data_IF_925360152951
#
_entry.id   IF_925360152951
#
_cell.length_a   1.000
_cell.length_b   1.000
_cell.length_c   1.000
_cell.angle_alpha   90.00
_cell.angle_beta   90.00
_cell.angle_gamma   90.00
#
_symmetry.space_group_name_H-M   'P 1'
#
loop_
_entity.id
_entity.type
_entity.pdbx_description
1 polymer ?
#
# COMPACT_ATOMS: atom_id res chain seq x y z
N UNK A 1 -12.63 1.53 7.68
CA UNK A 1 -12.75 1.32 6.32
C UNK A 1 -11.54 0.09 6.06
N UNK A 2 -12.42 -1.18 5.64
CA UNK A 2 -11.37 -1.80 5.20
C UNK A 2 -11.76 -2.35 3.65
N UNK A 3 -10.32 -2.30 2.79
CA UNK A 3 -10.23 -2.71 1.52
C UNK A 3 -10.19 -3.91 1.21
N UNK A 4 -10.92 -4.58 0.46
CA UNK A 4 -10.82 -5.85 -0.18
C UNK A 4 -10.64 -5.88 -1.35
N UNK A 5 -8.88 -6.21 -1.74
CA UNK A 5 -9.17 -6.90 -3.50
C UNK A 5 -9.10 -8.06 -3.10
N UNK A 6 -10.20 -8.80 -4.63
CA UNK A 6 -10.97 -9.68 -5.02
C UNK A 6 -9.26 -11.30 -4.40
N UNK A 7 -8.27 -11.39 -4.05
CA UNK A 7 -7.90 -12.18 -3.63
C UNK A 7 -6.55 -12.38 -4.44
N UNK A 8 -5.86 -11.65 -4.77
CA UNK A 8 -4.64 -11.84 -5.91
C UNK A 8 -3.71 -10.56 -5.54
N UNK A 9 -4.03 -9.93 -4.62
CA UNK A 9 -3.17 -8.77 -4.29
C UNK A 9 -2.09 -8.95 -3.64
N UNK A 10 -0.74 -8.56 -3.18
CA UNK A 10 0.24 -9.03 -2.32
C UNK A 10 -0.10 -9.15 -0.90
N UNK A 11 -1.09 -8.55 -0.10
CA UNK A 11 -1.94 -8.68 0.94
C UNK A 11 -3.04 -9.82 1.49
N UNK A 12 -2.99 -10.70 -0.20
CA UNK A 12 -3.87 -11.60 0.23
C UNK A 12 -4.25 -12.82 1.20
N UNK A 13 -2.63 -12.90 1.23
CA UNK A 13 -2.87 -13.97 2.54
C UNK A 13 -3.15 -13.39 3.96
N UNK A 14 -3.10 -12.21 3.95
CA UNK A 14 -2.94 -11.50 5.45
C UNK A 14 -4.58 -11.22 5.48
N UNK A 15 -5.12 -11.15 4.46
CA UNK A 15 -6.72 -10.44 3.83
C UNK A 15 -7.64 -11.57 4.24
N UNK A 16 -7.25 -13.46 4.48
CA UNK A 16 -7.74 -14.25 4.44
C UNK A 16 -7.92 -14.65 6.37
N UNK A 17 -7.16 -14.15 6.92
CA UNK A 17 -7.59 -14.10 8.13
C UNK A 17 -7.02 -12.60 9.09
N UNK A 18 -7.62 -11.39 9.11
CA UNK A 18 -7.34 -10.54 9.69
C UNK A 18 -7.32 -10.62 11.04
N UNK A 19 -6.64 -9.68 11.75
CA UNK A 19 -7.03 -9.99 13.30
C UNK A 19 -7.58 -8.81 13.96
N UNK A 20 -7.54 -8.89 15.24
CA UNK A 20 -7.26 -7.08 15.97
C UNK A 20 -6.39 -6.70 16.60
N UNK A 21 -6.22 -5.54 17.27
CA UNK A 21 -5.02 -5.25 18.32
C UNK A 21 -5.45 -5.50 19.76
N UNK A 22 -4.62 -5.32 21.04
CA UNK A 22 -4.93 -5.56 21.71
C UNK A 22 -6.54 -4.68 22.56
N UNK A 23 -6.91 -3.70 21.80
CA UNK A 23 -7.84 -2.67 22.47
C UNK A 23 -8.87 -2.84 21.11
N UNK A 24 -8.99 -4.17 20.78
CA UNK A 24 -9.53 -5.01 19.80
C UNK A 24 -10.35 -4.17 18.50
N UNK A 25 -9.00 -3.04 18.02
CA UNK A 25 -9.11 -2.44 16.62
C UNK A 25 -8.80 -3.27 15.65
N UNK A 26 -9.12 -3.30 14.58
CA UNK A 26 -8.61 -3.86 13.28
C UNK A 26 -7.28 -3.44 13.08
N UNK A 27 -6.17 -4.20 12.84
CA UNK A 27 -5.36 -4.03 12.32
C UNK A 27 -5.08 -3.31 10.62
N UNK A 28 -4.91 -2.50 10.83
CA UNK A 28 -4.43 -1.51 9.40
C UNK A 28 -2.74 -1.87 8.72
N UNK A 29 -2.45 -1.41 7.21
CA UNK A 29 -0.85 -1.67 6.65
C UNK A 29 0.14 -1.38 7.80
N UNK A 30 -0.32 -0.01 9.02
CA UNK A 30 0.84 0.55 9.58
C UNK A 30 0.99 -0.60 10.89
N UNK A 31 -0.60 -1.05 11.34
CA UNK A 31 -0.42 -1.51 12.59
C UNK A 31 -0.50 -3.05 12.78
N UNK A 32 0.11 -3.73 11.88
CA UNK A 32 0.09 -4.77 11.53
C UNK A 32 1.09 -5.70 12.27
N UNK A 33 1.66 -6.76 12.91
CA UNK A 33 3.20 -6.85 13.45
C UNK A 33 3.79 -7.41 12.87
N UNK A 34 5.50 -6.71 12.82
CA UNK A 34 5.87 -6.70 12.16
C UNK A 34 6.28 -8.09 11.34
N UNK A 35 6.62 -9.03 11.92
CA UNK A 35 6.99 -10.17 11.26
C UNK A 35 5.88 -10.27 10.47
N UNK A 36 4.82 -10.39 10.29
CA UNK A 36 3.71 -10.84 9.59
C UNK A 36 3.95 -9.55 8.34
N UNK A 37 4.01 -8.32 8.49
CA UNK A 37 4.18 -7.17 7.30
C UNK A 37 5.56 -7.87 6.74
N UNK A 38 6.53 -8.18 7.23
CA UNK A 38 8.11 -8.88 6.48
C UNK A 38 7.67 -10.09 5.82
N UNK A 39 6.88 -10.32 6.11
CA UNK A 39 6.39 -11.82 5.23
C UNK A 39 5.91 -11.12 4.05
N UNK A 40 4.13 -10.82 4.48
CA UNK A 40 3.62 -10.05 3.74
C UNK A 40 4.91 -9.43 1.97
N UNK A 41 5.73 -8.82 2.96
CA UNK A 41 6.80 -8.05 1.78
C UNK A 41 7.57 -9.15 1.30
N UNK A 42 8.18 -10.19 1.89
CA UNK A 42 8.52 -11.28 1.36
C UNK A 42 7.84 -11.72 0.00
N UNK A 43 6.62 -12.61 0.46
CA UNK A 43 5.77 -13.48 -0.49
C UNK A 43 5.58 -12.26 -1.73
N UNK A 44 4.93 -11.08 -1.56
CA UNK A 44 4.88 -10.18 -2.48
C UNK A 44 6.63 -9.97 -3.49
N UNK A 45 7.12 -9.50 -3.23
CA UNK A 45 8.57 -9.84 -3.66
C UNK A 45 8.58 -10.99 -4.62
N UNK A 46 8.21 -12.02 -4.16
CA UNK A 46 8.18 -13.60 -4.93
C UNK A 46 7.55 -13.57 -5.49
N UNK A 47 6.14 -13.62 -5.50
CA UNK A 47 5.27 -13.54 -6.38
C UNK A 47 5.56 -12.82 -7.51
N UNK A 48 5.42 -11.40 -7.30
CA UNK A 48 6.26 -10.37 -8.63
C UNK A 48 7.39 -11.09 -9.48
N UNK A 49 8.27 -11.57 -8.45
CA UNK A 49 9.79 -11.91 -9.41
C UNK A 49 9.53 -13.46 -10.13
N UNK A 50 8.84 -13.74 -9.73
CA UNK A 50 8.26 -15.38 -10.54
C UNK A 50 7.14 -14.91 -11.98
N UNK A 51 7.22 -13.82 -12.28
CA UNK A 51 6.40 -13.32 -13.42
C UNK A 51 7.00 -12.34 -13.75
N UNK A 52 7.88 -11.24 -13.54
CA UNK A 52 8.43 -10.21 -13.88
C UNK A 52 9.88 -9.98 -12.84
N UNK A 53 10.68 -10.12 -13.38
CA UNK A 53 11.93 -10.28 -12.32
C UNK A 53 12.60 -8.23 -12.02
N UNK A 54 12.17 -7.75 -13.04
CA UNK A 54 12.12 -6.24 -12.28
C UNK A 54 10.84 -5.85 -11.77
N UNK A 55 9.99 -6.25 -11.92
CA UNK A 55 8.83 -5.69 -11.36
C UNK A 55 8.80 -6.21 -10.00
N UNK A 56 9.98 -7.50 -9.49
CA UNK A 56 10.60 -7.90 -8.58
C UNK A 56 11.03 -7.49 -7.81
N UNK A 57 11.72 -6.88 -8.70
CA UNK A 57 13.30 -5.81 -8.01
C UNK A 57 12.49 -4.31 -7.73
N UNK A 58 11.69 -3.28 -8.34
CA UNK A 58 11.25 -2.84 -7.92
C UNK A 58 10.17 -2.26 -6.63
N UNK A 59 9.59 -4.02 -6.43
CA UNK A 59 9.19 -4.01 -5.36
C UNK A 59 9.48 -4.31 -3.76
N UNK A 60 10.73 -4.82 -4.06
CA UNK A 60 12.09 -5.25 -3.24
C UNK A 60 12.35 -4.06 -2.49
N UNK A 61 12.83 -3.13 -3.82
CA UNK A 61 13.44 -1.55 -3.39
C UNK A 61 12.15 -0.49 -2.61
N UNK A 62 10.99 -0.70 -2.99
CA UNK A 62 10.10 -0.06 -2.44
C UNK A 62 9.73 -0.62 -0.97
N UNK A 63 9.31 -2.23 -0.81
CA UNK A 63 9.73 -2.03 0.85
C UNK A 63 10.66 -2.24 1.91
N UNK A 64 11.58 -2.57 1.07
CA UNK A 64 13.39 -1.67 1.93
C UNK A 64 13.50 -0.37 2.00
N UNK A 65 13.17 1.09 1.07
CA UNK A 65 13.04 1.84 1.58
C UNK A 65 12.08 2.48 2.27
N UNK A 66 11.12 1.98 2.19
CA UNK A 66 9.36 2.04 3.25
C UNK A 66 10.29 1.98 4.75
N UNK A 67 10.42 0.55 4.71
CA UNK A 67 11.20 -0.06 6.20
C UNK A 67 12.31 1.06 6.59
N UNK A 68 13.44 0.94 5.88
CA UNK A 68 14.72 1.84 6.07
C UNK A 68 13.91 3.32 6.70
N UNK A 69 12.84 3.78 5.89
CA UNK A 69 12.50 5.28 6.24
C UNK A 69 11.92 4.93 8.15
N UNK A 70 10.95 3.80 8.32
CA UNK A 70 10.35 3.91 9.63
C UNK A 70 11.55 3.60 10.60
N UNK A 71 12.94 2.94 10.32
CA UNK A 71 13.46 2.21 11.26
C UNK A 71 13.63 3.16 12.31
N UNK A 72 14.01 4.02 12.48
CA UNK A 72 14.30 4.75 13.71
C UNK A 72 13.03 4.64 14.80
N UNK A 73 12.31 4.48 14.66
CA UNK A 73 10.84 4.66 15.44
C UNK A 73 10.58 3.02 15.97
N UNK A 74 11.14 2.08 15.52
CA UNK A 74 11.54 0.61 15.91
C UNK A 74 12.12 0.06 16.91
N UNK A 75 11.31 -0.76 17.83
CA UNK A 75 12.36 -1.41 18.79
C UNK A 75 12.07 -2.02 19.23
N UNK A 76 13.14 -3.42 20.14
CA UNK A 76 13.06 -4.73 20.04
C UNK A 76 13.16 -5.50 18.87
N UNK A 77 12.01 -6.50 19.01
CA UNK A 77 12.12 -7.49 18.29
C UNK A 77 11.30 -7.14 16.65
N UNK A 78 10.78 -5.98 16.47
CA UNK A 78 10.21 -5.36 15.76
C UNK A 78 11.37 -4.96 15.01
N UNK A 79 12.06 -4.47 15.80
CA UNK A 79 13.29 -3.22 14.70
C UNK A 79 14.72 -4.96 14.09
N UNK A 80 14.60 -5.27 15.28
CA UNK A 80 15.78 -6.73 14.98
C UNK A 80 14.86 -7.43 12.73
N UNK A 81 13.78 -7.61 13.50
CA UNK A 81 12.85 -8.18 12.09
C UNK A 81 12.94 -7.49 11.19
N UNK A 82 12.78 -6.25 11.06
CA UNK A 82 13.07 -5.08 10.10
C UNK A 82 14.71 -5.13 9.77
N UNK A 83 15.74 -5.12 10.70
CA UNK A 83 16.94 -5.12 10.36
C UNK A 83 17.41 -6.39 9.20
N UNK A 84 16.73 -7.57 9.71
CA UNK A 84 17.25 -8.81 9.46
C UNK A 84 16.70 -8.96 7.98
N UNK A 85 15.31 -8.52 7.78
CA UNK A 85 14.67 -8.04 6.16
C UNK A 85 15.27 -7.43 5.53
N UNK A 86 15.61 -6.06 5.85
CA UNK A 86 16.48 -5.29 5.08
C UNK A 86 17.87 -5.42 4.40
N UNK A 87 18.67 -6.60 5.57
CA UNK A 87 19.80 -7.27 5.38
C UNK A 87 19.88 -8.35 3.97
N UNK A 88 18.76 -9.17 4.23
CA UNK A 88 18.00 -10.19 2.81
C UNK A 88 17.48 -9.55 1.54
N UNK A 89 16.83 -7.93 1.72
CA UNK A 89 16.54 -7.64 0.43
C UNK A 89 17.64 -6.67 -0.26
N UNK A 90 18.85 -6.16 0.44
CA UNK A 90 20.10 -5.91 0.26
C UNK A 90 20.79 -6.77 -0.83
N UNK A 91 20.77 -8.12 0.04
CA UNK A 91 21.39 -9.07 -0.73
C UNK A 91 20.76 -9.44 -1.71
N UNK A 92 19.82 -9.61 -2.04
CA UNK A 92 19.15 -9.95 -3.09
C UNK A 92 18.55 -8.84 -3.92
N UNK A 93 18.12 -7.93 -3.96
CA UNK A 93 18.52 -6.75 -4.98
C UNK A 93 19.74 -6.41 -5.81
N UNK A 94 21.63 -6.49 -5.02
CA UNK A 94 22.24 -6.69 -5.77
C UNK A 94 22.36 -7.75 -6.60
N UNK A 95 21.93 -9.31 -6.24
CA UNK A 95 21.95 -10.06 -6.85
C UNK A 95 21.22 -10.06 -8.54
N UNK A 96 19.83 -9.68 -8.35
CA UNK A 96 19.05 -9.17 -9.03
C UNK A 96 19.19 -8.25 -10.25
N UNK A 97 19.76 -6.72 -9.65
CA UNK A 97 20.44 -6.19 -10.26
C UNK A 97 21.00 -6.84 -11.44
N UNK A 98 22.04 -7.39 -11.15
CA UNK A 98 23.18 -7.87 -12.18
C UNK A 98 22.53 -8.88 -12.82
N UNK A 99 21.99 -9.85 -12.52
CA UNK A 99 20.85 -10.98 -13.15
C UNK A 99 20.45 -9.98 -14.37
N UNK A 100 19.64 -9.33 -14.02
CA UNK A 100 18.65 -8.37 -14.85
C UNK A 100 19.50 -7.51 -15.93
N UNK A 101 21.30 -7.11 -15.97
CA UNK A 101 22.00 -6.76 -16.49
C UNK A 101 21.95 -4.93 -16.70
N UNK A 102 21.86 -5.08 -15.26
CA UNK A 102 22.28 -3.32 -15.14
C UNK A 102 21.20 -2.68 -15.44
N UNK A 103 20.02 -2.94 -15.67
CA UNK A 103 18.89 -1.97 -16.32
C UNK A 103 18.98 -0.66 -15.96
N UNK A 104 18.69 0.60 -16.98
CA UNK A 104 17.93 1.32 -17.14
C UNK A 104 16.82 1.79 -16.09
N UNK A 105 16.70 3.49 -15.71
CA UNK A 105 15.50 3.63 -16.04
C UNK A 105 14.86 3.02 -14.45
N UNK A 106 14.67 2.55 -13.61
CA UNK A 106 14.72 1.76 -12.40
C UNK A 106 14.60 2.64 -10.86
N UNK A 107 14.88 3.90 -11.32
CA UNK A 107 14.90 4.62 -10.27
C UNK A 107 13.71 5.77 -10.50
N UNK A 108 13.62 5.27 -12.00
CA UNK A 108 12.20 6.08 -12.65
C UNK A 108 11.00 5.39 -12.61
N UNK A 109 11.26 4.28 -12.77
CA UNK A 109 9.87 3.37 -12.77
C UNK A 109 9.50 3.42 -10.91
N UNK A 110 10.67 3.97 -10.19
CA UNK A 110 9.89 3.89 -8.44
C UNK A 110 9.80 4.53 -8.11
N UNK A 111 9.93 5.72 -8.75
CA UNK A 111 9.15 7.20 -7.93
C UNK A 111 7.73 7.47 -9.12
N UNK A 112 7.75 6.66 -9.95
CA UNK A 112 6.18 6.45 -10.57
C UNK A 112 5.33 5.50 -9.49
N UNK A 113 5.72 3.78 -8.99
CA UNK A 113 5.92 3.21 -7.96
C UNK A 113 5.06 3.82 -6.53
N UNK A 114 6.16 4.73 -6.02
CA UNK A 114 6.20 5.40 -4.85
C UNK A 114 4.89 6.34 -5.01
N UNK A 115 4.58 7.17 -6.11
CA UNK A 115 3.93 8.26 -6.29
C UNK A 115 2.54 7.69 -6.19
N UNK A 116 2.41 6.97 -6.91
CA UNK A 116 0.77 5.83 -7.51
C UNK A 116 0.64 5.01 -6.04
N UNK A 117 1.36 4.51 -5.18
CA UNK A 117 1.67 3.75 -3.89
C UNK A 117 0.58 4.73 -3.07
N UNK A 118 1.60 6.11 -2.63
CA UNK A 118 1.13 6.71 -1.90
C UNK A 118 -0.31 7.55 -2.22
N UNK A 119 -0.43 7.70 -3.73
CA UNK A 119 -1.91 8.54 -3.81
C UNK A 119 -2.94 7.53 -3.26
N UNK A 120 -2.78 6.06 -3.50
CA UNK A 120 -3.82 5.14 -3.58
C UNK A 120 -4.08 5.03 -2.04
N UNK A 121 -2.91 5.54 -1.23
CA UNK A 121 -3.08 5.34 0.52
C UNK A 121 -3.72 7.00 0.75
N UNK A 122 -3.76 8.01 0.09
CA UNK A 122 -4.48 8.88 0.35
C UNK A 122 -5.70 8.57 -0.05
N UNK A 123 -6.20 8.12 -1.19
CA UNK A 123 -7.35 7.95 -1.78
C UNK A 123 -8.27 6.91 -0.59
N UNK A 124 -7.62 6.03 -0.41
CA UNK A 124 -7.86 4.91 0.64
C UNK A 124 -8.17 4.63 1.97
N UNK A 125 -7.43 5.47 2.70
CA UNK A 125 -7.00 5.63 4.01
C UNK A 125 -7.78 7.16 4.66
N UNK A 126 -7.91 8.18 3.52
CA UNK A 126 -8.23 9.27 4.37
C UNK A 126 -9.74 10.52 3.85
N UNK A 127 -10.90 10.72 4.42
CA UNK A 127 -11.53 10.95 4.14
C UNK A 127 -11.92 12.05 2.94
N UNK A 128 -12.61 12.42 1.96
CA UNK A 128 -12.37 13.43 1.15
C UNK A 128 -11.88 14.86 1.65
N UNK A 129 -12.35 15.68 2.83
CA UNK A 129 -12.18 16.27 3.22
C UNK A 129 -10.67 16.47 3.69
N UNK A 130 -9.72 15.50 4.04
CA UNK A 130 -8.45 15.95 4.65
C UNK A 130 -7.54 15.44 3.30
N UNK A 131 -7.99 15.26 2.00
CA UNK A 131 -6.94 15.11 0.71
C UNK A 131 -6.80 16.53 -0.24
N UNK A 132 -7.44 17.21 0.48
CA UNK A 132 -7.58 18.95 -0.06
C UNK A 132 -6.35 19.39 0.60
N UNK A 133 -5.21 19.95 -0.70
CA UNK A 133 -4.14 20.49 -0.12
C UNK A 133 -3.25 19.59 0.27
N UNK A 134 -3.48 18.30 -0.08
CA UNK A 134 -2.18 16.81 0.39
C UNK A 134 -1.30 17.41 -1.07
N UNK A 135 -0.28 16.76 -0.66
CA UNK A 135 1.05 16.57 -1.21
C UNK A 135 1.53 14.82 -1.96
N UNK A 136 1.87 14.58 -3.04
CA UNK A 136 2.91 13.44 -3.29
C UNK A 136 3.80 13.79 -3.98
N UNK A 137 5.00 13.62 -3.25
CA UNK A 137 5.89 13.72 -3.80
C UNK A 137 5.98 15.51 -4.56
N UNK A 138 5.90 15.41 -6.27
CA UNK A 138 5.81 16.66 -6.80
C UNK A 138 4.44 16.97 -6.89
N UNK A 139 3.29 16.19 -6.92
CA UNK A 139 2.15 17.02 -7.13
C UNK A 139 1.39 17.21 -5.85
N UNK A 140 0.34 17.98 -6.26
CA UNK A 140 -0.40 18.62 -5.61
C UNK A 140 -1.85 17.89 -5.40
N UNK A 141 -2.77 17.61 -4.66
CA UNK A 141 -4.16 17.46 -4.75
C UNK A 141 -4.90 18.44 -4.18
N UNK A 142 -6.24 18.75 -4.96
CA UNK A 142 -7.40 19.59 -4.61
C UNK A 142 -8.26 18.88 -4.72
N UNK A 143 -9.78 18.75 -4.06
CA UNK A 143 -10.55 18.50 -3.83
C UNK A 143 -12.06 18.99 -4.27
N UNK A 144 -12.75 18.57 -5.23
CA UNK A 144 -13.65 19.78 -5.86
C UNK A 144 -14.82 18.53 -5.77
N UNK A 145 -15.73 17.91 -4.32
CA UNK A 145 -16.55 17.04 -4.34
C UNK A 145 -16.26 15.40 -4.72
N UNK A 146 -16.48 14.81 -5.73
CA UNK A 146 -15.75 14.07 -5.95
C UNK A 146 -14.75 13.73 -6.77
N UNK A 147 -14.35 15.03 -7.08
CA UNK A 147 -13.21 15.25 -7.97
C UNK A 147 -11.76 15.17 -7.43
N UNK A 148 -10.66 14.71 -8.01
CA UNK A 148 -9.53 15.05 -7.10
C UNK A 148 -8.50 15.66 -8.33
N UNK A 149 -7.90 16.69 -8.36
CA UNK A 149 -7.76 17.65 -9.40
C UNK A 149 -5.96 17.43 -8.76
N UNK A 150 -4.90 17.03 -9.85
CA UNK A 150 -3.69 16.45 -9.61
C UNK A 150 -2.80 17.45 -10.55
N UNK A 151 -1.82 18.25 -9.76
CA UNK A 151 -1.15 18.91 -10.53
C UNK A 151 0.63 18.68 -10.08
N UNK A 152 1.11 17.97 -10.83
CA UNK A 152 1.28 18.00 -12.24
C UNK A 152 0.33 16.91 -12.14
N UNK A 153 -0.16 16.43 -13.77
CA UNK A 153 -1.69 15.03 -13.72
C UNK A 153 -0.79 14.21 -14.57
N UNK A 154 -0.40 13.05 -14.56
CA UNK A 154 0.28 11.97 -14.66
C UNK A 154 -0.42 11.10 -15.59
N UNK A 155 -1.41 11.09 -16.21
CA UNK A 155 -2.27 9.93 -16.69
C UNK A 155 -2.14 11.05 -18.08
N UNK A 156 -2.33 9.59 -19.37
CA UNK A 156 -2.17 10.38 -20.53
C UNK A 156 -3.67 10.71 -21.32
N UNK A 157 -4.76 10.72 -19.65
CA UNK A 157 -6.19 11.05 -20.20
C UNK A 157 -6.92 12.35 -19.67
N UNK A 158 -7.81 13.31 -20.18
CA UNK A 158 -8.52 14.31 -19.59
C UNK A 158 -8.94 14.19 -18.28
N UNK A 159 -9.50 13.00 -17.72
CA UNK A 159 -10.13 12.42 -16.43
C UNK A 159 -10.23 10.57 -16.37
N UNK A 160 -9.66 10.13 -14.83
CA UNK A 160 -9.18 8.93 -14.51
C UNK A 160 -10.32 8.51 -13.84
N UNK A 161 -11.04 7.57 -14.11
CA UNK A 161 -12.09 7.01 -12.77
C UNK A 161 -11.87 5.76 -12.38
N UNK A 162 -10.78 6.12 -10.36
CA UNK A 162 -10.68 4.98 -10.16
C UNK A 162 -11.53 4.46 -9.21
N UNK A 163 -11.57 3.38 -8.93
CA UNK A 163 -12.61 2.42 -8.22
C UNK A 163 -11.79 1.42 -7.76
N UNK A 164 -12.25 1.46 -5.98
CA UNK A 164 -11.92 0.37 -4.92
C UNK A 164 -13.41 -0.15 -4.44
N UNK A 165 -12.76 -1.17 -4.20
CA UNK A 165 -13.61 -1.90 -3.19
C UNK A 165 -14.07 -1.87 -1.93
N UNK A 166 -15.05 -1.89 -1.00
CA UNK A 166 -14.36 -1.72 0.42
C UNK A 166 -15.69 -2.41 1.02
N UNK A 167 -15.52 -2.32 2.81
CA UNK A 167 -16.52 -2.98 3.38
C UNK A 167 -16.75 -1.94 4.47
N UNK A 168 -17.66 -1.28 4.77
CA UNK A 168 -18.18 -0.59 5.65
C UNK A 168 -18.35 -0.89 6.82
N UNK A 169 -17.90 -1.43 7.84
CA UNK A 169 -18.40 -1.92 9.48
C UNK A 169 -18.53 -0.97 10.05
N UNK A 170 -20.26 -1.45 11.18
CA UNK A 170 -20.87 -0.48 11.63
C UNK A 170 -20.31 0.13 13.32
N UNK A 171 -18.93 -0.99 13.45
CA UNK A 171 -18.16 -0.48 14.78
C UNK A 171 -16.68 -0.80 14.40
N UNK A 172 -15.78 -0.46 15.24
CA UNK A 172 -14.32 0.38 15.20
C UNK A 172 -13.79 -0.53 15.86
N UNK A 173 -14.34 -1.40 17.06
CA UNK A 173 -13.53 -2.22 17.66
C UNK A 173 -14.41 -3.47 17.91
N UNK A 174 -13.82 -5.01 18.54
CA UNK A 174 -14.28 -6.28 18.29
C UNK A 174 -13.95 -6.76 19.35
N UNK A 175 -14.68 -7.91 20.10
CA UNK A 175 -14.25 -8.05 21.41
C UNK A 175 -13.23 -9.13 20.98
N UNK A 176 -12.74 -9.87 19.54
CA UNK A 176 -12.23 -10.97 19.44
C UNK A 176 -11.97 -10.89 17.74
N UNK A 177 -11.17 -11.43 17.37
CA UNK A 177 -10.81 -11.72 15.99
C UNK A 177 -12.19 -12.43 15.29
N UNK A 178 -12.82 -13.45 15.30
CA UNK A 178 -14.56 -13.56 14.92
C UNK A 178 -15.20 -13.50 14.95
N UNK A 179 -15.81 -12.31 16.21
CA UNK A 179 -16.56 -11.02 15.64
C UNK A 179 -16.19 -10.42 14.52
N UNK A 180 -14.98 -9.77 14.80
CA UNK A 180 -14.28 -8.91 13.39
C UNK A 180 -14.74 -9.73 12.27
N UNK A 181 -13.92 -10.96 12.03
CA UNK A 181 -13.94 -11.59 10.34
C UNK A 181 -15.27 -12.00 9.96
N UNK A 182 -16.42 -12.06 11.64
CA UNK A 182 -18.24 -11.95 11.11
C UNK A 182 -18.46 -11.11 10.55
N UNK A 183 -18.56 -9.85 11.05
CA UNK A 183 -18.88 -8.28 10.54
C UNK A 183 -18.15 -8.39 9.45
N UNK A 184 -17.08 -8.32 9.16
CA UNK A 184 -15.90 -8.42 7.72
C UNK A 184 -17.03 -9.10 6.78
N UNK A 185 -17.49 -10.54 6.56
CA UNK A 185 -17.72 -11.33 6.36
C UNK A 185 -19.32 -11.20 5.72
N UNK A 186 -19.76 -10.24 6.59
CA UNK A 186 -21.32 -9.86 6.69
C UNK A 186 -21.53 -8.68 5.85
N UNK A 187 -20.62 -7.77 6.45
CA UNK A 187 -20.71 -6.12 5.59
C UNK A 187 -20.57 -6.19 3.87
N UNK A 188 -21.87 -5.54 3.51
CA UNK A 188 -21.75 -5.29 2.24
C UNK A 188 -20.96 -4.90 1.57
N UNK A 189 -20.00 -4.62 0.64
CA UNK A 189 -19.50 -4.63 -0.49
C UNK A 189 -19.85 -3.08 -1.29
N UNK A 190 -19.31 -1.99 -0.97
CA UNK A 190 -19.66 -0.96 -1.64
C UNK A 190 -18.41 -0.45 -2.62
N UNK A 191 -18.74 0.36 -3.70
CA UNK A 191 -18.00 1.04 -4.35
C UNK A 191 -17.63 2.29 -4.32
N UNK A 192 -16.03 3.01 -4.09
CA UNK A 192 -15.52 3.90 -3.53
C UNK A 192 -14.72 4.45 -5.21
N UNK A 193 -15.76 5.57 -5.75
CA UNK A 193 -15.15 6.11 -6.76
C UNK A 193 -14.42 7.29 -6.75
N UNK A 194 -13.24 7.93 -7.24
CA UNK A 194 -12.65 8.66 -7.80
C UNK A 194 -12.68 9.67 -8.74
N UNK A 195 -12.80 10.67 -9.75
CA UNK A 195 -12.77 11.22 -10.27
C UNK A 195 -11.21 11.93 -10.08
N UNK A 196 -10.26 11.14 -11.10
CA UNK A 196 -9.07 12.38 -11.08
C UNK A 196 -8.91 12.94 -12.78
N UNK A 197 -8.60 14.46 -11.97
CA UNK A 197 -8.47 15.14 -13.72
C UNK A 197 -7.10 16.56 -13.38
N UNK A 198 -6.65 16.60 -14.69
CA UNK A 198 -5.99 17.97 -14.54
C UNK A 198 -6.55 19.31 -13.80
N UNK A 199 -6.04 20.28 -13.76
CA UNK A 199 -6.83 21.50 -13.56
C UNK A 199 -7.33 22.13 -14.52
N UNK A 200 -8.28 22.66 -14.66
CA UNK A 200 -9.16 23.24 -15.42
C UNK A 200 -7.86 24.81 -15.77
N UNK A 201 -7.33 25.19 -17.11
CA UNK A 201 -6.82 26.29 -17.62
C UNK A 201 -8.14 27.51 -17.63
#
# INVERSE_FOLDING_TARGET
MIIRRDGQGLLAIWEKAPTIDEQGRPHDFLTIPMDERVAVYRRGIDLLATTDLAGGLLTSLHFGRLLAEGLEALEGDARRTAEDFLAEQSTWDAQTWRQLGEPEGIEADYRVLRAVDYLSLLLCMRPPNELDAASVMTMTLRVEGRRVILDPYPFDTDELTVTVAARVLGATTFDDDEAYRSALAGAPVRELNWKLSRPRR
#
